data_IF_176754276334
#
_entry.id   IF_176754276334
#
_cell.length_a   1.000
_cell.length_b   1.000
_cell.length_c   1.000
_cell.angle_alpha   90.00
_cell.angle_beta   90.00
_cell.angle_gamma   90.00
#
_symmetry.space_group_name_H-M   'P 1'
#
loop_
_entity.id
_entity.type
_entity.pdbx_description
1 polymer ?
#
# COMPACT_ATOMS: atom_id res chain seq x y z
N UNK A 1 10.94 -10.52 -3.64
CA UNK A 1 9.74 -10.38 -4.90
C UNK A 1 9.97 -8.67 -5.14
N UNK A 2 9.71 -8.39 -6.40
CA UNK A 2 9.29 -6.72 -6.78
C UNK A 2 7.88 -6.42 -6.95
N UNK A 3 7.28 -5.62 -6.69
CA UNK A 3 6.25 -4.74 -6.95
C UNK A 3 6.91 -3.28 -7.60
N UNK A 4 5.97 -3.05 -8.51
CA UNK A 4 5.99 -1.68 -9.17
C UNK A 4 4.86 -0.89 -8.84
N UNK A 5 4.45 0.07 -8.73
CA UNK A 5 3.27 1.22 -8.74
C UNK A 5 3.70 2.23 -10.02
N UNK A 6 2.71 1.83 -10.78
CA UNK A 6 2.97 2.79 -11.58
C UNK A 6 1.95 3.99 -11.69
N UNK A 7 2.25 4.90 -11.17
CA UNK A 7 1.03 6.30 -10.92
C UNK A 7 0.45 6.67 -12.39
N UNK A 8 -0.81 6.87 -12.77
CA UNK A 8 -0.61 7.60 -13.98
C UNK A 8 -1.71 8.96 -14.53
N UNK A 9 -2.41 9.30 -13.20
CA UNK A 9 -3.64 10.38 -13.21
C UNK A 9 -3.56 10.90 -11.91
N UNK A 10 -2.91 12.19 -11.97
CA UNK A 10 -2.93 13.38 -10.64
C UNK A 10 -3.60 14.10 -10.99
N UNK A 11 -5.04 14.23 -9.96
CA UNK A 11 -6.13 14.73 -9.76
C UNK A 11 -6.50 15.70 -8.24
N UNK A 12 -7.31 16.40 -8.21
CA UNK A 12 -7.62 16.87 -7.13
C UNK A 12 -8.48 15.44 -6.35
N UNK A 13 -9.15 14.88 -6.88
CA UNK A 13 -9.53 13.57 -6.34
C UNK A 13 -8.43 12.27 -5.42
N UNK A 14 -7.74 12.41 -5.81
CA UNK A 14 -6.19 11.03 -5.62
C UNK A 14 -5.21 10.96 -6.65
N UNK A 15 -4.59 10.47 -6.35
CA UNK A 15 -3.47 9.89 -7.26
C UNK A 15 -3.96 7.86 -7.82
N UNK A 16 -4.71 7.90 -9.12
CA UNK A 16 -4.49 7.00 -9.44
C UNK A 16 -3.10 6.10 -9.82
N UNK A 17 -2.66 4.60 -9.64
CA UNK A 17 -2.06 3.89 -10.13
C UNK A 17 -2.42 2.63 -10.32
N UNK A 18 -1.55 1.72 -10.86
CA UNK A 18 -1.19 0.40 -11.41
C UNK A 18 -0.06 -0.26 -10.64
N UNK A 19 -0.71 -1.36 -9.86
CA UNK A 19 0.45 -2.05 -9.03
C UNK A 19 0.45 -3.77 -9.76
N UNK A 20 1.90 -3.68 -10.82
CA UNK A 20 2.10 -4.58 -11.28
C UNK A 20 3.21 -5.69 -10.62
N UNK A 21 2.92 -6.93 -10.92
CA UNK A 21 3.82 -7.56 -9.82
C UNK A 21 5.18 -8.67 -11.16
N UNK A 22 6.07 -8.82 -11.37
CA UNK A 22 6.48 -9.26 -12.32
C UNK A 22 5.83 -9.35 -13.66
N UNK A 23 5.52 -7.70 -14.64
CA UNK A 23 5.44 -7.47 -15.37
C UNK A 23 3.68 -7.80 -15.55
N UNK A 24 2.76 -8.06 -14.53
CA UNK A 24 1.17 -9.14 -14.48
C UNK A 24 0.94 -7.91 -13.47
N UNK A 25 -0.23 -7.09 -14.13
CA UNK A 25 -1.26 -6.49 -13.49
C UNK A 25 -2.13 -7.05 -11.91
N UNK A 26 -1.66 -6.38 -11.17
CA UNK A 26 -2.63 -7.03 -9.98
C UNK A 26 -3.75 -6.13 -9.45
N UNK A 27 -3.14 -5.00 -9.33
CA UNK A 27 -4.70 -4.26 -8.99
C UNK A 27 -4.20 -2.94 -9.80
N UNK A 28 -5.44 -1.87 -8.98
CA UNK A 28 -5.54 -0.16 -9.16
C UNK A 28 -4.93 -0.03 -7.54
N UNK A 29 -4.47 1.01 -7.94
CA UNK A 29 -3.80 1.72 -6.54
C UNK A 29 -4.28 2.89 -6.42
N UNK A 30 -4.42 3.95 -5.07
CA UNK A 30 -5.08 5.28 -5.14
C UNK A 30 -4.44 5.60 -3.90
N UNK A 31 -4.28 6.96 -4.12
CA UNK A 31 -3.27 7.58 -3.04
C UNK A 31 -3.95 9.24 -3.02
N UNK A 32 -3.54 9.99 -1.47
CA UNK A 32 -4.02 11.12 -1.34
C UNK A 32 -3.27 12.25 -2.27
N UNK A 33 -3.84 13.22 -3.36
CA UNK A 33 -3.36 13.96 -3.92
C UNK A 33 -1.98 15.04 -3.41
N UNK A 34 -2.11 15.21 -2.09
CA UNK A 34 -1.02 16.00 -1.69
C UNK A 34 -0.24 15.68 -0.58
N UNK A 35 -0.28 14.07 0.06
CA UNK A 35 -0.13 13.55 0.95
C UNK A 35 0.27 11.82 0.58
N UNK A 36 0.91 11.82 -0.46
CA UNK A 36 1.88 10.95 -1.28
C UNK A 36 3.34 10.60 -0.90
N UNK A 37 3.72 9.21 -1.57
CA UNK A 37 5.21 8.75 -0.90
C UNK A 37 6.12 9.84 -2.70
N UNK A 38 7.01 10.62 -2.25
CA UNK A 38 8.06 10.56 -3.23
C UNK A 38 7.80 9.17 -4.41
N UNK A 39 8.18 9.77 -5.82
CA UNK A 39 8.29 8.19 -6.57
C UNK A 39 9.79 7.65 -6.05
N UNK A 40 10.27 6.84 -6.56
CA UNK A 40 11.66 5.84 -6.02
C UNK A 40 11.80 4.40 -5.48
N UNK A 41 12.28 3.80 -4.32
CA UNK A 41 12.49 2.71 -4.30
C UNK A 41 12.01 2.63 -2.72
N UNK A 42 11.27 1.40 -2.24
CA UNK A 42 11.10 1.59 -1.17
C UNK A 42 11.44 -0.08 -0.91
N UNK A 43 11.13 -0.67 0.59
CA UNK A 43 10.99 -1.66 0.98
C UNK A 43 9.82 -2.03 1.63
N UNK A 44 9.04 -3.34 1.70
CA UNK A 44 7.63 -3.94 1.98
C UNK A 44 8.30 -4.29 3.32
N UNK A 45 7.92 -4.17 4.39
CA UNK A 45 8.33 -4.99 5.96
C UNK A 45 6.83 -5.18 6.35
N UNK A 46 6.70 -6.57 6.72
CA UNK A 46 5.19 -7.45 7.96
C UNK A 46 5.39 -7.04 9.26
N UNK A 47 5.19 -5.66 9.77
CA UNK A 47 5.63 -4.97 11.10
C UNK A 47 3.77 -5.01 11.47
N UNK A 48 4.11 -5.74 13.17
CA UNK A 48 3.17 -5.72 14.17
C UNK A 48 2.79 -4.56 14.39
N UNK A 49 1.38 -3.77 14.17
CA UNK A 49 1.26 -2.63 14.47
C UNK A 49 0.06 -2.80 15.95
N UNK A 50 0.79 -2.28 16.64
CA UNK A 50 -0.64 -2.20 17.73
C UNK A 50 -1.84 -1.21 17.61
N UNK A 51 -2.86 -1.53 17.19
CA UNK A 51 -3.68 -0.46 17.11
C UNK A 51 -4.08 -0.48 18.40
N UNK A 52 -4.18 0.81 19.37
CA UNK A 52 -4.81 1.10 20.26
C UNK A 52 -6.35 1.42 19.87
N UNK A 53 -7.27 0.33 20.16
CA UNK A 53 -8.58 0.54 20.08
C UNK A 53 -8.92 1.39 21.29
N UNK A 54 -9.52 2.74 21.28
CA UNK A 54 -10.27 3.11 22.06
C UNK A 54 -11.89 2.17 21.97
N UNK A 55 -12.32 2.33 23.71
CA UNK A 55 -13.30 1.91 23.96
C UNK A 55 -13.41 0.08 24.01
N UNK A 56 -13.68 -0.40 25.46
CA UNK A 56 -14.02 -1.31 26.23
C UNK A 56 -15.17 -1.86 25.91
N UNK A 57 -15.83 -3.19 25.83
CA UNK A 57 -16.97 -3.79 26.23
C UNK A 57 -16.17 -5.32 26.43
N UNK A 58 -16.58 -6.21 28.17
CA UNK A 58 -16.37 -7.24 28.41
C UNK A 58 -14.90 -7.96 28.31
N UNK A 59 -14.20 -7.59 29.59
CA UNK A 59 -13.07 -8.17 30.19
C UNK A 59 -12.13 -9.13 29.64
N UNK A 60 -11.60 -8.78 28.31
CA UNK A 60 -10.18 -9.53 27.46
C UNK A 60 -10.26 -8.34 26.90
N UNK A 61 -8.41 -8.35 26.98
CA UNK A 61 -8.08 -7.54 26.30
C UNK A 61 -7.31 -7.91 24.95
N UNK A 62 -8.17 -8.83 23.86
CA UNK A 62 -7.61 -9.13 23.05
C UNK A 62 -7.18 -8.07 22.60
N UNK A 63 -5.53 -8.12 22.56
CA UNK A 63 -4.78 -7.45 21.85
C UNK A 63 -4.68 -8.10 20.60
N UNK A 64 -5.13 -7.30 19.69
CA UNK A 64 -5.00 -7.84 18.32
C UNK A 64 -4.03 -7.40 17.23
N UNK A 65 -2.44 -7.75 17.56
CA UNK A 65 -1.72 -7.56 16.81
C UNK A 65 -1.93 -7.73 15.69
N UNK A 66 -2.10 -7.21 14.38
CA UNK A 66 -2.52 -7.39 12.89
C UNK A 66 -0.98 -6.97 12.83
N UNK A 67 -0.08 -7.54 11.36
CA UNK A 67 0.70 -7.47 11.15
C UNK A 67 0.37 -6.99 9.87
N UNK A 68 0.74 -5.23 9.68
CA UNK A 68 0.63 -4.43 8.40
C UNK A 68 1.67 -4.55 7.86
N UNK A 69 1.25 -4.44 5.56
CA UNK A 69 2.49 -3.91 5.21
C UNK A 69 3.14 -2.73 5.15
N UNK A 70 3.91 -2.09 5.96
CA UNK A 70 4.58 -0.93 6.21
C UNK A 70 5.43 -0.90 4.71
N UNK A 71 5.53 0.76 4.57
CA UNK A 71 6.42 1.11 3.34
C UNK A 71 7.80 1.43 3.80
N UNK A 72 8.99 0.94 3.82
CA UNK A 72 10.24 1.64 4.02
C UNK A 72 11.30 2.15 2.98
N UNK A 73 11.46 3.60 2.98
CA UNK A 73 12.32 3.77 1.97
C UNK A 73 13.40 3.47 1.82
N UNK A 74 14.48 2.86 0.89
CA UNK A 74 15.57 1.87 1.14
C UNK A 74 16.70 2.56 1.43
N UNK A 75 17.78 1.99 2.57
CA UNK A 75 18.32 2.14 3.65
C UNK A 75 18.12 2.99 4.46
N UNK A 76 16.92 2.98 4.60
CA UNK A 76 15.84 3.51 6.22
C UNK A 76 16.43 2.51 7.11
N UNK A 77 16.26 2.44 8.70
CA UNK A 77 16.21 1.36 9.68
C UNK A 77 14.77 1.69 9.91
N UNK A 78 14.77 0.29 10.48
CA UNK A 78 13.14 0.03 10.62
C UNK A 78 12.46 1.10 12.22
N UNK A 79 11.65 1.73 11.80
CA UNK A 79 11.24 2.58 12.70
C UNK A 79 10.45 1.49 14.07
N UNK A 80 11.59 2.06 15.50
CA UNK A 80 10.52 1.61 16.63
C UNK A 80 9.29 2.27 16.71
N UNK A 81 8.64 3.03 16.55
CA UNK A 81 7.02 3.51 15.97
C UNK A 81 6.88 3.39 14.47
N UNK A 82 6.46 2.37 14.53
CA UNK A 82 5.34 2.23 13.24
C UNK A 82 3.65 3.00 13.03
N UNK A 83 3.53 3.66 13.90
CA UNK A 83 2.01 4.79 13.92
C UNK A 83 2.46 5.85 12.77
N UNK A 84 3.78 6.34 12.51
CA UNK A 84 3.46 7.46 11.23
C UNK A 84 4.27 7.02 9.92
N UNK A 85 4.24 6.06 10.20
CA UNK A 85 4.72 5.26 8.97
C UNK A 85 3.57 4.72 7.16
N UNK A 86 4.05 4.94 6.36
CA UNK A 86 3.02 4.71 4.94
C UNK A 86 3.17 2.98 5.19
N UNK A 87 1.77 2.89 5.15
CA UNK A 87 1.08 1.22 4.66
C UNK A 87 0.37 1.16 3.65
N UNK A 88 0.32 -0.25 3.06
CA UNK A 88 -1.07 -0.90 1.73
C UNK A 88 -1.90 -1.16 2.95
N UNK A 89 -3.33 -0.41 2.51
CA UNK A 89 -4.40 -0.97 3.16
C UNK A 89 -5.91 -0.65 2.14
N UNK A 90 -6.69 -1.77 2.69
CA UNK A 90 -8.37 -1.52 2.09
C UNK A 90 -8.74 -0.10 2.37
N UNK A 91 -9.62 0.43 1.43
CA UNK A 91 -10.17 1.23 1.55
C UNK A 91 -10.68 2.27 0.36
N UNK A 92 -11.85 2.66 0.47
CA UNK A 92 -12.50 3.05 -1.10
C UNK A 92 -12.15 4.94 -1.63
N UNK A 93 -11.86 5.22 -0.68
CA UNK A 93 -10.92 6.85 -1.56
C UNK A 93 -9.93 7.22 -0.25
N UNK A 94 -9.26 8.70 -1.15
CA UNK A 94 -7.97 8.27 -0.49
C UNK A 94 -8.06 10.06 0.49
N UNK A 95 -9.17 10.96 0.29
CA UNK A 95 -9.29 12.26 1.08
C UNK A 95 -8.59 11.79 2.90
N UNK A 96 -9.16 10.72 3.30
CA UNK A 96 -9.41 10.80 5.07
C UNK A 96 -8.06 9.83 4.89
N UNK A 97 -6.93 9.55 4.42
CA UNK A 97 -5.98 9.20 4.31
C UNK A 97 -4.63 10.23 5.13
N UNK A 98 -3.97 10.19 6.33
CA UNK A 98 -3.38 10.73 6.55
C UNK A 98 -1.72 10.77 6.59
N UNK A 99 -1.59 9.40 5.96
CA UNK A 99 -0.02 8.93 6.45
C UNK A 99 0.51 8.44 5.24
N UNK A 100 0.57 9.16 3.97
CA UNK A 100 0.66 8.34 2.74
C UNK A 100 0.05 7.33 2.29
N UNK A 101 -0.70 6.81 2.82
CA UNK A 101 -0.92 5.40 2.78
C UNK A 101 -1.72 4.98 0.95
N UNK A 102 -1.40 3.87 0.44
CA UNK A 102 -1.66 3.55 -0.49
C UNK A 102 -3.10 2.79 -0.22
N UNK A 103 -3.89 2.85 -0.84
CA UNK A 103 -5.00 2.07 -1.25
C UNK A 103 -5.47 0.71 -2.39
N UNK A 104 -5.45 -0.23 -1.95
CA UNK A 104 -5.26 -1.22 -3.31
C UNK A 104 -6.88 -1.65 -3.10
N UNK A 105 -7.20 -1.54 -4.98
CA UNK A 105 -8.59 -2.54 -4.91
C UNK A 105 -9.19 -2.41 -6.90
N UNK A 106 -9.94 -2.33 -7.09
CA UNK A 106 -10.40 -1.93 -8.87
C UNK A 106 -10.50 -0.38 -8.87
N UNK A 107 -10.40 0.17 -9.74
CA UNK A 107 -10.59 1.84 -9.61
C UNK A 107 -11.95 1.74 -10.53
N UNK A 108 -13.17 2.53 -10.28
CA UNK A 108 -14.23 2.63 -10.97
C UNK A 108 -14.08 3.78 -11.30
N UNK A 109 -14.05 4.96 -10.57
CA UNK A 109 -13.89 6.43 -10.81
C UNK A 109 -12.08 7.09 -10.63
N UNK A 110 -12.07 8.25 -11.18
CA UNK A 110 -10.54 8.79 -10.25
C UNK A 110 -11.13 9.05 -9.01
N UNK A 111 -9.98 8.51 -8.24
CA UNK A 111 -10.13 8.73 -6.70
C UNK A 111 -11.33 8.05 -5.79
N UNK A 112 -11.80 6.79 -6.71
CA UNK A 112 -12.84 5.84 -5.73
C UNK A 112 -12.11 4.70 -6.50
N UNK A 113 -12.17 3.75 -5.63
CA UNK A 113 -11.95 1.82 -5.88
C UNK A 113 -12.62 1.43 -5.29
N UNK A 114 -12.88 -0.05 -5.68
CA UNK A 114 -13.64 -0.85 -4.94
C UNK A 114 -13.10 -2.58 -4.94
N UNK A 115 -14.15 -3.18 -4.02
CA UNK A 115 -13.15 -4.34 -3.96
C UNK A 115 -11.90 -4.46 -3.30
N UNK A 116 -11.58 -3.13 -2.40
CA UNK A 116 -10.34 -3.43 -1.98
C UNK A 116 -9.91 -4.11 -1.01
N UNK A 117 -10.64 -4.64 0.11
CA UNK A 117 -10.67 -5.44 0.63
C UNK A 117 -10.01 -7.08 0.41
N UNK A 118 -10.47 -7.74 -1.50
CA UNK A 118 -10.16 -8.50 -1.32
C UNK A 118 -8.79 -8.97 -2.29
N UNK A 119 -8.66 -7.38 -3.11
CA UNK A 119 -7.59 -7.05 -3.45
C UNK A 119 -6.57 -7.15 -2.63
N UNK A 120 -6.61 -6.71 -1.21
CA UNK A 120 -5.87 -6.29 -0.19
C UNK A 120 -5.49 -7.46 0.03
N UNK A 121 -6.24 -8.56 0.57
CA UNK A 121 -6.02 -9.72 1.40
C UNK A 121 -5.56 -10.78 0.47
N UNK A 122 -5.85 -10.71 -0.89
CA UNK A 122 -4.92 -11.53 -2.00
C UNK A 122 -3.19 -11.39 -1.83
N UNK A 123 -2.87 -9.91 -1.89
CA UNK A 123 -1.80 -8.90 -2.05
C UNK A 123 -0.92 -9.56 -0.72
N UNK A 124 -1.80 -9.45 0.39
CA UNK A 124 -0.95 -9.77 1.63
C UNK A 124 -0.61 -11.09 1.98
N UNK A 125 -1.75 -12.16 1.37
CA UNK A 125 -0.74 -13.36 1.44
C UNK A 125 0.46 -13.63 0.07
N UNK A 126 0.33 -12.99 -0.49
CA UNK A 126 1.44 -13.04 -1.21
C UNK A 126 2.64 -12.40 -0.50
N UNK A 127 2.55 -11.38 0.01
CA UNK A 127 3.76 -10.67 0.87
C UNK A 127 3.91 -11.37 1.84
N UNK A 128 3.17 -11.96 2.48
CA UNK A 128 3.91 -13.28 3.43
C UNK A 128 4.59 -14.43 2.81
N UNK A 129 4.40 -14.41 1.80
CA UNK A 129 5.01 -15.78 0.96
C UNK A 129 6.50 -15.01 1.02
N UNK A 130 6.28 -13.61 0.08
CA UNK A 130 7.32 -12.85 -0.44
C UNK A 130 8.46 -12.64 1.36
N UNK A 131 7.79 -12.30 2.26
CA UNK A 131 8.81 -12.06 2.88
C UNK A 131 9.72 -12.97 3.77
N UNK A 132 8.76 -14.35 3.34
CA UNK A 132 9.65 -15.75 4.08
C UNK A 132 10.84 -15.97 3.23
N UNK A 133 10.98 -15.27 2.05
CA UNK A 133 12.20 -15.69 1.04
C UNK A 133 13.22 -14.86 1.04
N UNK A 134 14.22 -14.87 0.81
CA UNK A 134 15.31 -14.02 1.53
C UNK A 134 15.44 -13.08 0.64
N UNK A 135 15.51 -12.57 -0.14
CA UNK A 135 14.92 -11.82 -1.21
C UNK A 135 14.42 -10.57 -0.78
N UNK A 136 13.28 -10.77 0.40
CA UNK A 136 12.29 -9.53 0.82
C UNK A 136 11.91 -9.07 -0.60
N UNK A 137 10.92 -8.12 -0.22
CA UNK A 137 9.79 -7.81 -0.78
C UNK A 137 10.26 -5.95 -1.14
N UNK A 138 10.91 -5.65 -2.36
CA UNK A 138 10.91 -4.17 -2.87
C UNK A 138 9.48 -3.89 -3.54
N UNK A 139 9.56 -2.45 -3.33
CA UNK A 139 8.34 -1.56 -4.19
C UNK A 139 8.80 -0.48 -4.62
N UNK A 140 8.99 -0.68 -6.06
CA UNK A 140 8.96 0.68 -6.49
C UNK A 140 8.16 1.82 -7.12
N UNK A 141 8.07 3.23 -6.99
CA UNK A 141 7.12 3.81 -7.07
C UNK A 141 7.36 4.76 -8.86
N UNK A 142 6.69 4.73 -9.74
CA UNK A 142 7.40 5.34 -10.88
C UNK A 142 5.50 6.20 -11.20
N UNK A 143 6.40 7.58 -11.31
CA UNK A 143 5.17 8.35 -11.71
C UNK A 143 5.51 8.54 -13.29
N UNK A 144 4.18 7.18 -13.84
CA UNK A 144 4.06 7.80 -15.63
C UNK A 144 2.71 9.23 -15.62
N UNK A 145 3.02 10.21 -15.66
CA UNK A 145 2.45 11.26 -16.11
C UNK A 145 1.47 11.01 -17.27
N UNK A 146 1.56 9.33 -17.53
CA UNK A 146 -0.09 9.23 -18.67
C UNK A 146 -0.28 7.98 -18.51
N UNK A 147 -1.18 7.89 -18.87
CA UNK A 147 -2.36 6.77 -18.87
C UNK A 147 -2.15 5.31 -19.18
N UNK A 148 -0.75 5.47 -19.96
CA UNK A 148 -0.70 3.81 -20.83
C UNK A 148 0.62 3.36 -19.61
N UNK A 149 0.42 2.28 -19.42
CA UNK A 149 1.53 1.43 -18.84
C UNK A 149 2.75 1.18 -19.36
N UNK A 150 3.84 0.75 -19.78
CA UNK A 150 4.67 0.82 -20.44
C UNK A 150 4.66 -1.02 -20.47
N UNK A 151 3.92 -1.88 -21.69
CA UNK A 151 3.94 -3.09 -21.70
C UNK A 151 5.54 -3.93 -22.50
N UNK A 152 6.18 -3.02 -22.52
CA UNK A 152 7.31 -3.75 -22.62
C UNK A 152 8.84 -3.63 -21.70
N UNK A 153 9.04 -5.01 -20.68
CA UNK A 153 9.64 -4.80 -20.36
C UNK A 153 11.21 -5.81 -21.40
#
# INVERSE_FOLDING_TARGET
>A
MNIIIYRRRFSRWGVDGTLVIKGVKVCNTLEHPERLLPAGEYKIALLSVVMNKDKKESGKKSQLSKKMPIILKKGSHIPTDVSRSPYLMPGNGPLTLKKACIILGKAVATGLVIHSREHFDRLYERLKKGVKTYEGVSLTIIDLGTDEIPTEI
#
